data_IF_482575674262
#
_entry.id   IF_482575674262
#
_cell.length_a   1.000
_cell.length_b   1.000
_cell.length_c   1.000
_cell.angle_alpha   90.00
_cell.angle_beta   90.00
_cell.angle_gamma   90.00
#
_symmetry.space_group_name_H-M   'P 1'
#
loop_
_entity.id
_entity.type
_entity.pdbx_description
1 polymer ?
#
# COMPACT_ATOMS: atom_id res chain seq x y z
N UNK A 1 6.98 16.65 33.00
CA UNK A 1 6.99 17.89 32.67
C UNK A 1 6.22 17.64 32.06
N UNK A 2 4.95 18.67 31.60
CA UNK A 2 3.65 18.85 30.89
C UNK A 2 3.94 18.07 29.58
N UNK A 3 3.96 17.34 29.11
CA UNK A 3 3.70 16.92 27.26
C UNK A 3 3.00 17.83 26.83
N UNK A 4 3.72 18.84 26.13
CA UNK A 4 2.96 19.63 25.00
C UNK A 4 2.87 19.07 23.79
N UNK A 5 1.35 19.09 23.28
CA UNK A 5 1.39 19.08 21.99
C UNK A 5 1.70 19.88 21.42
N UNK A 6 2.41 19.72 20.40
CA UNK A 6 2.78 20.88 19.30
C UNK A 6 1.36 20.87 17.97
N UNK A 7 1.21 21.94 17.41
CA UNK A 7 0.45 22.20 16.32
C UNK A 7 1.00 23.26 15.25
N UNK A 8 0.93 22.69 14.50
CA UNK A 8 1.05 23.63 13.32
C UNK A 8 0.61 23.78 12.02
N UNK A 9 0.05 25.10 11.83
CA UNK A 9 -0.96 25.35 10.46
C UNK A 9 -0.53 26.02 9.78
N UNK A 10 -0.86 26.06 8.48
CA UNK A 10 -0.66 26.56 7.31
C UNK A 10 -1.33 27.70 7.42
N UNK A 11 -2.58 28.37 8.45
CA UNK A 11 -3.47 29.73 8.16
C UNK A 11 -2.49 30.83 9.11
N UNK A 12 -1.15 30.14 9.71
CA UNK A 12 -0.75 31.11 10.79
C UNK A 12 0.29 31.79 9.11
N UNK A 13 0.28 31.24 8.09
CA UNK A 13 0.95 32.10 7.11
C UNK A 13 0.30 32.64 6.04
N UNK A 14 0.84 33.77 4.80
CA UNK A 14 0.23 33.72 3.75
C UNK A 14 0.02 32.73 2.77
N UNK A 15 -1.12 32.79 2.02
CA UNK A 15 -1.22 31.47 1.30
C UNK A 15 -0.15 31.33 0.18
N UNK A 16 0.55 32.25 -0.39
CA UNK A 16 1.59 32.14 -1.05
C UNK A 16 2.82 31.24 -0.51
N UNK A 17 2.78 31.77 0.93
CA UNK A 17 3.78 30.86 1.82
C UNK A 17 3.37 29.33 2.13
N UNK A 18 2.24 28.95 2.12
CA UNK A 18 1.64 28.00 2.59
C UNK A 18 2.86 26.81 2.75
N UNK A 19 2.92 26.12 1.21
CA UNK A 19 3.66 25.23 0.81
C UNK A 19 5.04 24.97 1.09
N UNK A 20 5.71 26.14 0.96
CA UNK A 20 6.93 26.33 1.83
C UNK A 20 7.23 26.37 3.17
N UNK A 21 6.13 26.87 4.31
CA UNK A 21 6.05 26.74 5.38
C UNK A 21 5.97 25.34 5.86
N UNK A 22 4.90 24.80 4.95
CA UNK A 22 4.74 23.55 5.28
C UNK A 22 5.90 22.53 4.62
N UNK A 23 6.66 22.72 4.12
CA UNK A 23 7.70 22.23 3.63
C UNK A 23 8.76 22.08 5.10
N UNK A 24 9.36 23.20 5.20
CA UNK A 24 10.26 23.51 6.62
C UNK A 24 9.62 22.30 8.02
N UNK A 25 8.26 22.49 8.12
CA UNK A 25 7.70 22.17 9.41
C UNK A 25 7.92 20.47 8.99
N UNK A 26 7.42 20.05 7.87
CA UNK A 26 7.66 18.92 7.53
C UNK A 26 9.20 18.24 7.51
N UNK A 27 9.79 18.70 7.16
CA UNK A 27 11.09 18.86 6.88
C UNK A 27 12.18 18.76 8.48
N UNK A 28 11.32 19.95 9.69
CA UNK A 28 12.04 19.83 10.56
C UNK A 28 11.20 18.30 10.90
N UNK A 29 10.57 17.84 11.24
CA UNK A 29 9.07 16.71 11.76
C UNK A 29 10.13 15.40 11.20
N UNK A 30 10.37 15.06 10.11
CA UNK A 30 10.43 13.97 9.62
C UNK A 30 12.05 14.12 8.91
N UNK A 31 13.14 14.83 9.17
CA UNK A 31 14.18 14.81 8.88
C UNK A 31 14.43 14.82 7.04
N UNK A 32 14.28 15.57 6.18
CA UNK A 32 14.30 15.64 5.07
C UNK A 32 13.35 14.87 3.93
N UNK A 33 11.76 15.09 4.60
CA UNK A 33 10.79 15.12 3.19
C UNK A 33 10.58 16.75 3.05
N UNK A 34 10.05 16.60 1.50
CA UNK A 34 9.58 17.31 0.97
C UNK A 34 8.20 17.28 0.31
N UNK A 35 7.21 18.32 0.42
CA UNK A 35 6.12 17.75 -0.26
C UNK A 35 5.61 18.46 -1.24
N UNK A 36 4.92 18.38 -2.18
CA UNK A 36 4.68 18.71 -3.64
C UNK A 36 3.00 18.65 -3.44
N UNK A 37 2.15 19.72 -4.15
CA UNK A 37 1.07 19.83 -4.15
C UNK A 37 0.28 20.64 -5.81
N UNK A 38 -0.18 19.98 -6.14
CA UNK A 38 -0.82 21.10 -7.22
C UNK A 38 -1.98 22.27 -7.09
N UNK A 39 -2.54 22.23 -5.90
CA UNK A 39 -3.58 22.84 -5.13
C UNK A 39 -2.74 24.17 -4.40
N UNK A 40 -3.44 25.53 -5.60
CA UNK A 40 -3.52 26.66 -5.52
C UNK A 40 -3.55 27.54 -3.94
N UNK A 41 -4.53 26.89 -3.04
CA UNK A 41 -4.86 26.81 -1.81
C UNK A 41 -4.71 25.57 -1.05
N UNK A 42 -3.25 25.59 -0.47
CA UNK A 42 -2.50 24.33 0.44
C UNK A 42 -2.96 24.90 1.80
N UNK A 43 -4.28 24.02 2.17
CA UNK A 43 -4.47 24.04 4.04
C UNK A 43 -4.28 22.69 4.65
N UNK A 44 -2.96 22.69 5.27
CA UNK A 44 -2.63 21.89 6.42
C UNK A 44 -2.15 21.84 7.86
N UNK A 45 -2.44 20.84 8.71
CA UNK A 45 -2.36 20.89 9.74
C UNK A 45 -1.66 19.63 10.24
N UNK A 46 -0.99 19.61 11.50
CA UNK A 46 0.12 18.54 12.22
C UNK A 46 -0.23 18.97 13.32
N UNK A 47 -0.72 17.47 14.43
CA UNK A 47 -0.21 17.57 15.84
C UNK A 47 0.98 16.54 15.66
N UNK A 48 1.86 17.32 16.72
CA UNK A 48 2.62 16.13 17.23
C UNK A 48 3.64 15.78 18.95
N UNK A 49 3.14 14.73 19.46
CA UNK A 49 3.80 14.79 20.73
C UNK A 49 4.45 13.12 20.79
N UNK A 50 5.36 13.23 22.04
CA UNK A 50 6.31 12.26 22.43
C UNK A 50 5.82 11.74 23.65
N UNK A 51 5.77 10.25 23.49
CA UNK A 51 5.59 9.32 25.05
C UNK A 51 6.97 8.35 24.67
N UNK A 52 7.86 8.40 25.88
CA UNK A 52 8.64 7.63 25.93
C UNK A 52 10.03 7.56 25.07
N UNK A 53 9.87 6.55 24.58
CA UNK A 53 11.18 6.81 22.98
C UNK A 53 9.99 6.63 22.02
N UNK A 54 8.84 7.01 21.62
CA UNK A 54 7.96 7.12 20.50
C UNK A 54 7.30 8.43 20.48
N UNK A 55 7.44 9.12 19.21
CA UNK A 55 6.82 10.36 18.51
C UNK A 55 5.08 9.79 17.64
N UNK A 56 4.40 10.21 18.50
CA UNK A 56 2.89 10.16 17.27
C UNK A 56 2.76 11.14 16.35
N UNK A 57 2.58 11.47 15.57
CA UNK A 57 2.43 12.25 14.43
C UNK A 57 1.13 12.12 13.73
N UNK A 58 0.52 13.47 13.77
CA UNK A 58 -1.28 13.33 12.96
C UNK A 58 -0.94 14.49 11.92
N UNK A 59 -0.41 14.38 10.44
CA UNK A 59 -1.10 15.11 9.61
C UNK A 59 -1.96 15.39 8.80
N UNK A 60 -2.60 16.14 8.68
CA UNK A 60 -3.71 16.57 7.74
C UNK A 60 -3.42 17.52 6.59
N UNK A 61 -3.61 16.86 5.18
CA UNK A 61 -3.39 17.96 4.35
C UNK A 61 -4.21 17.70 3.13
N UNK A 62 -4.40 18.30 2.22
CA UNK A 62 -5.01 17.95 1.07
C UNK A 62 -3.94 17.14 0.32
N UNK A 63 -4.68 16.82 -1.28
CA UNK A 63 -3.98 16.15 -1.66
C UNK A 63 -2.67 16.37 -2.25
N UNK A 64 -1.53 15.99 -1.87
CA UNK A 64 0.03 16.12 -1.88
C UNK A 64 0.50 14.78 -2.28
N UNK A 65 1.78 14.62 -2.27
CA UNK A 65 2.75 14.06 -3.20
C UNK A 65 4.30 14.04 -1.87
N UNK A 66 4.15 13.65 -0.66
CA UNK A 66 5.32 13.30 0.30
C UNK A 66 6.68 12.50 -0.68
N UNK A 67 7.68 13.11 -0.19
CA UNK A 67 8.97 12.61 -0.58
C UNK A 67 9.97 12.39 0.09
N UNK A 68 10.76 11.08 0.48
CA UNK A 68 11.71 11.31 1.35
C UNK A 68 12.78 10.71 0.53
N UNK A 69 13.89 12.06 0.70
CA UNK A 69 15.12 11.41 0.20
C UNK A 69 16.27 10.87 1.05
N UNK A 70 17.12 9.81 1.13
CA UNK A 70 17.78 9.12 1.94
C UNK A 70 18.96 10.21 2.07
N UNK A 71 19.52 10.14 1.38
CA UNK A 71 20.73 11.47 1.33
C UNK A 71 20.80 12.36 2.60
N UNK A 72 19.72 13.06 2.48
CA UNK A 72 18.86 14.02 3.46
C UNK A 72 18.63 12.87 4.74
N UNK A 73 17.98 12.23 4.93
CA UNK A 73 17.44 11.12 5.90
C UNK A 73 18.65 11.02 6.94
N UNK A 74 19.87 10.56 6.15
CA UNK A 74 21.02 10.02 6.88
C UNK A 74 21.51 10.86 8.30
N UNK A 75 20.78 12.02 8.54
CA UNK A 75 21.26 13.21 9.12
C UNK A 75 20.15 12.84 10.78
N UNK A 76 18.83 12.15 10.43
CA UNK A 76 18.11 12.10 11.05
C UNK A 76 17.72 11.15 12.20
N UNK A 77 18.85 9.98 12.45
CA UNK A 77 18.92 9.14 13.32
C UNK A 77 18.42 8.13 12.72
N UNK A 78 18.54 6.57 13.56
CA UNK A 78 18.38 5.36 13.09
C UNK A 78 16.65 5.30 13.12
N UNK A 79 15.95 5.23 12.94
CA UNK A 79 14.00 5.41 13.17
C UNK A 79 13.34 4.76 11.88
N UNK A 80 12.42 3.95 12.76
CA UNK A 80 11.27 3.30 11.71
C UNK A 80 9.84 4.51 11.97
N UNK A 81 9.28 4.17 10.83
CA UNK A 81 8.21 4.90 10.83
C UNK A 81 6.51 3.71 10.36
N UNK A 82 5.88 3.77 11.56
CA UNK A 82 4.35 3.14 11.33
C UNK A 82 2.90 3.78 11.01
N UNK A 83 2.97 4.15 9.44
CA UNK A 83 2.01 5.16 9.04
C UNK A 83 0.47 4.19 8.78
N UNK A 84 -0.06 4.38 9.05
CA UNK A 84 -1.92 4.40 9.75
C UNK A 84 -2.25 5.20 8.93
N UNK A 85 -3.01 4.37 7.51
CA UNK A 85 -4.30 4.65 7.20
C UNK A 85 -5.65 5.16 8.27
N UNK A 86 -5.77 5.81 8.67
CA UNK A 86 -7.24 5.68 9.31
C UNK A 86 -8.31 6.20 8.62
N UNK A 87 -8.49 7.16 7.57
CA UNK A 87 -9.15 7.19 6.82
C UNK A 87 -8.79 7.15 5.41
N UNK A 88 -9.63 7.77 4.18
CA UNK A 88 -8.73 7.66 2.68
C UNK A 88 -8.22 6.92 2.06
N UNK A 89 -7.00 7.16 1.42
CA UNK A 89 -6.13 6.38 1.27
C UNK A 89 -5.30 7.45 0.26
N UNK A 90 -4.15 6.48 0.33
CA UNK A 90 -2.40 6.33 -0.33
C UNK A 90 -1.96 5.42 -1.07
N UNK A 91 -1.32 5.81 -1.80
CA UNK A 91 0.10 4.96 -2.35
C UNK A 91 1.18 5.52 -2.16
N UNK A 92 1.62 4.38 -1.20
CA UNK A 92 3.01 4.30 -0.82
C UNK A 92 3.86 3.69 -1.38
N UNK A 93 4.94 4.11 -1.64
CA UNK A 93 6.09 3.48 -2.85
C UNK A 93 7.62 3.57 -1.68
N UNK A 94 8.23 2.55 -1.26
CA UNK A 94 9.51 2.18 -1.39
C UNK A 94 9.81 0.84 -1.32
N UNK A 95 11.59 0.91 -1.70
CA UNK A 95 12.47 -0.22 -2.06
C UNK A 95 11.82 -1.22 -3.62
N UNK A 96 11.37 -0.28 -4.38
CA UNK A 96 11.02 -1.07 -5.83
C UNK A 96 9.41 -1.37 -5.29
N UNK A 97 8.77 -1.55 -4.04
CA UNK A 97 7.25 -2.21 -3.86
C UNK A 97 6.48 -0.99 -3.87
N UNK A 98 5.35 -1.43 -4.06
CA UNK A 98 4.05 -0.07 -4.75
C UNK A 98 2.79 -0.78 -3.58
N UNK A 99 2.73 0.06 -2.83
CA UNK A 99 1.31 -0.09 -1.98
C UNK A 99 -0.02 0.62 -1.98
N UNK A 100 -1.46 0.16 -2.34
CA UNK A 100 -2.39 1.09 -2.22
C UNK A 100 -2.81 0.69 -0.64
N UNK A 101 -2.84 1.81 0.12
CA UNK A 101 -3.70 1.69 1.91
C UNK A 101 -4.64 2.33 1.46
N UNK A 102 -5.55 1.80 2.52
CA UNK A 102 -6.93 2.07 2.17
C UNK A 102 -7.14 2.14 3.91
N UNK A 103 -7.93 2.75 4.47
CA UNK A 103 -8.33 2.76 5.78
C UNK A 103 -8.50 1.70 6.50
N UNK A 104 -7.96 1.61 7.81
CA UNK A 104 -7.14 0.26 8.57
C UNK A 104 -6.08 -0.48 8.26
N UNK A 105 -5.44 -0.37 6.85
CA UNK A 105 -3.97 -0.92 6.29
C UNK A 105 -3.22 0.27 7.24
N UNK A 106 -1.55 -0.39 7.29
CA UNK A 106 -0.60 0.20 7.51
C UNK A 106 0.69 -0.21 6.99
N UNK A 107 2.07 0.64 6.97
CA UNK A 107 3.37 0.10 6.63
C UNK A 107 4.06 0.71 7.78
N UNK A 108 5.06 -0.24 7.85
CA UNK A 108 6.36 0.28 8.66
C UNK A 108 7.51 0.46 7.71
N UNK A 109 7.90 1.59 7.75
CA UNK A 109 8.81 2.42 6.49
C UNK A 109 9.98 2.73 7.49
N UNK A 110 11.08 2.21 6.44
CA UNK A 110 11.81 2.64 6.98
C UNK A 110 12.78 4.19 6.38
N UNK A 111 13.01 4.53 7.84
CA UNK A 111 13.69 6.32 7.42
C UNK A 111 14.84 6.39 6.67
N UNK A 112 15.58 5.27 6.18
CA UNK A 112 16.90 5.73 6.11
C UNK A 112 16.88 5.42 4.54
N UNK A 113 15.43 4.79 4.03
CA UNK A 113 15.17 4.60 2.67
C UNK A 113 14.79 5.93 1.86
N UNK A 114 15.20 5.99 0.51
CA UNK A 114 13.99 7.03 -0.26
C UNK A 114 12.50 6.30 0.02
N UNK A 115 11.72 7.01 0.03
CA UNK A 115 10.35 6.81 0.13
C UNK A 115 9.25 7.67 -1.00
N UNK A 116 8.36 7.71 -1.37
CA UNK A 116 6.71 8.19 -1.83
C UNK A 116 5.81 8.40 -1.36
N UNK A 117 4.57 8.72 -1.30
CA UNK A 117 3.71 9.01 -0.32
C UNK A 117 2.63 9.59 -1.62
N UNK A 118 1.50 9.07 -2.37
CA UNK A 118 0.74 9.83 -2.51
C UNK A 118 -0.53 10.13 -2.25
N UNK A 119 -1.13 11.41 -1.24
CA UNK A 119 -2.24 11.20 -0.30
C UNK A 119 -3.57 11.49 -1.15
N UNK A 120 -4.57 10.52 -1.01
CA UNK A 120 -6.02 11.83 -1.05
C UNK A 120 -5.79 12.41 -0.83
N UNK A 121 -7.35 13.36 -1.24
CA UNK A 121 -8.22 13.90 -0.90
C UNK A 121 -8.63 14.47 0.49
N UNK A 122 -9.24 12.91 0.95
CA UNK A 122 -9.80 12.58 2.04
C UNK A 122 -8.48 12.08 3.08
N UNK A 123 -8.07 11.48 2.49
CA UNK A 123 -6.57 11.37 3.29
C UNK A 123 -6.64 11.57 5.11
N UNK A 124 -6.17 10.98 6.19
CA UNK A 124 -6.36 10.84 7.58
C UNK A 124 -5.30 9.94 7.46
N UNK A 125 -4.40 9.85 8.16
CA UNK A 125 -3.06 9.25 8.57
C UNK A 125 -2.54 9.89 9.86
N UNK A 126 -2.07 8.51 10.74
CA UNK A 126 -1.34 8.61 11.71
C UNK A 126 -0.02 7.83 11.69
N UNK A 127 1.02 8.72 11.86
CA UNK A 127 2.70 8.13 12.00
C UNK A 127 2.81 7.73 13.41
N UNK A 128 3.40 7.07 13.44
CA UNK A 128 4.30 6.83 14.78
C UNK A 128 5.66 6.30 14.61
N UNK A 129 6.28 7.84 14.81
CA UNK A 129 8.07 7.13 14.94
C UNK A 129 8.72 6.60 16.37
N UNK A 130 9.64 5.53 15.83
CA UNK A 130 10.23 5.24 17.04
C UNK A 130 11.92 5.09 16.62
N UNK A 131 12.65 4.23 17.61
CA UNK A 131 13.80 3.76 17.25
C UNK A 131 14.06 2.44 16.50
N UNK A 132 14.89 2.74 15.31
CA UNK A 132 14.70 0.89 14.97
C UNK A 132 15.48 -0.03 16.00
N UNK A 133 16.30 0.20 16.66
CA UNK A 133 16.55 -0.63 17.82
C UNK A 133 15.79 -1.15 18.91
N UNK A 134 14.67 -0.44 19.53
CA UNK A 134 13.55 -0.93 20.14
C UNK A 134 12.68 -2.10 19.44
N UNK A 135 12.69 -1.63 18.24
CA UNK A 135 11.73 -2.68 17.10
C UNK A 135 12.71 -3.68 17.15
N UNK A 136 14.07 -3.52 16.49
CA UNK A 136 14.56 -4.73 16.21
C UNK A 136 15.18 -6.05 17.34
N UNK A 137 15.07 -5.39 18.35
CA UNK A 137 15.13 -5.89 19.94
C UNK A 137 14.33 -6.97 20.08
N UNK A 138 13.30 -6.75 19.80
CA UNK A 138 11.63 -7.20 19.73
C UNK A 138 11.62 -8.53 18.48
N UNK A 139 11.88 -7.82 17.63
CA UNK A 139 11.73 -8.35 16.20
C UNK A 139 13.03 -8.46 15.44
N UNK A 140 13.95 -9.66 15.56
CA UNK A 140 15.28 -9.42 15.11
C UNK A 140 15.38 -9.69 13.16
N UNK A 141 14.14 -10.16 12.57
CA UNK A 141 13.89 -10.09 11.41
C UNK A 141 12.99 -9.14 10.85
N UNK A 142 12.91 -7.87 11.71
CA UNK A 142 12.47 -6.36 11.21
C UNK A 142 12.75 -6.19 9.56
N UNK A 143 14.16 -6.57 8.92
CA UNK A 143 14.40 -6.19 7.65
C UNK A 143 13.50 -7.24 6.32
N UNK A 144 12.87 -8.09 6.89
CA UNK A 144 12.03 -8.66 6.36
C UNK A 144 10.99 -8.05 6.26
N UNK A 145 10.22 -7.22 7.55
CA UNK A 145 8.65 -6.90 7.39
C UNK A 145 8.67 -5.08 6.87
N UNK A 146 10.15 -4.77 6.89
CA UNK A 146 10.27 -3.39 6.31
C UNK A 146 9.82 -3.32 5.16
N UNK A 147 9.33 -2.13 4.86
CA UNK A 147 8.57 -1.85 3.69
C UNK A 147 7.50 -2.83 2.72
N UNK A 148 6.81 -3.21 3.84
CA UNK A 148 5.38 -4.24 3.66
C UNK A 148 4.55 -4.02 4.11
N UNK A 149 2.85 -4.15 3.20
CA UNK A 149 1.35 -3.69 3.96
C UNK A 149 1.29 -4.75 5.18
N UNK A 150 1.04 -3.88 6.45
CA UNK A 150 0.18 -4.65 7.20
C UNK A 150 -1.68 -4.48 7.29
N UNK A 151 -1.82 -5.44 6.75
CA UNK A 151 -3.52 -5.82 5.84
C UNK A 151 -4.50 -5.29 7.63
N UNK A 152 -5.45 -4.52 7.32
CA UNK A 152 -6.12 -3.74 8.43
C UNK A 152 -7.19 -4.74 8.91
N UNK A 153 -7.31 -6.23 8.14
CA UNK A 153 -8.19 -7.38 8.39
C UNK A 153 -8.09 -8.01 9.64
N UNK A 154 -6.60 -8.24 9.94
CA UNK A 154 -6.60 -9.26 10.73
C UNK A 154 -6.91 -8.45 12.15
N UNK A 155 -7.52 -9.75 13.31
CA UNK A 155 -7.33 -8.97 14.53
C UNK A 155 -6.27 -8.27 15.55
N UNK A 156 -5.28 -8.60 14.87
CA UNK A 156 -3.82 -8.06 15.93
C UNK A 156 -3.92 -6.85 15.42
N UNK A 157 -3.93 -6.67 13.78
CA UNK A 157 -3.87 -4.53 13.33
C UNK A 157 -5.10 -4.19 13.72
N UNK A 158 -6.41 -4.92 13.57
CA UNK A 158 -7.41 -4.06 14.43
C UNK A 158 -7.32 -3.35 15.89
N UNK A 159 -6.52 -4.35 16.82
CA UNK A 159 -6.35 -3.97 17.88
C UNK A 159 -5.03 -3.56 18.02
N UNK A 160 -3.95 -3.15 17.16
CA UNK A 160 -2.89 -1.77 17.38
C UNK A 160 -3.33 -0.79 16.73
N UNK A 161 -3.98 -0.51 15.60
CA UNK A 161 -5.07 0.46 15.04
C UNK A 161 -5.82 1.26 16.29
N UNK A 162 -6.67 0.40 17.07
CA UNK A 162 -7.42 1.19 17.76
C UNK A 162 -6.98 1.47 18.82
N UNK A 163 -5.36 0.64 19.53
CA UNK A 163 -4.68 0.91 20.81
C UNK A 163 -4.31 2.06 20.61
N UNK A 164 -3.72 2.82 19.25
CA UNK A 164 -3.06 3.76 18.65
C UNK A 164 -3.73 4.65 18.55
N UNK A 165 -4.81 5.03 18.05
CA UNK A 165 -6.25 5.77 18.55
C UNK A 165 -6.42 6.21 19.59
N UNK A 166 -6.53 5.13 20.86
CA UNK A 166 -6.97 5.34 22.01
C UNK A 166 -5.88 6.21 22.71
N UNK A 167 -4.52 6.16 22.45
CA UNK A 167 -3.54 6.27 22.44
C UNK A 167 -3.47 8.28 22.06
N UNK A 168 -3.45 8.28 20.61
CA UNK A 168 -4.05 9.53 20.55
C UNK A 168 -4.66 10.25 20.96
N UNK A 169 -6.20 9.99 21.44
CA UNK A 169 -7.44 10.39 21.92
C UNK A 169 -7.08 10.94 23.65
N UNK A 170 -6.03 9.88 24.26
CA UNK A 170 -5.85 10.07 25.75
C UNK A 170 -4.61 11.44 25.35
N UNK A 171 -4.08 11.34 24.48
CA UNK A 171 -2.71 12.16 24.27
C UNK A 171 -2.06 13.10 25.62
N UNK A 172 -2.76 13.73 26.49
CA UNK A 172 -2.15 15.10 27.15
C UNK A 172 -2.25 14.53 28.99
N UNK A 173 -3.14 12.96 28.94
CA UNK A 173 -3.62 12.93 30.33
C UNK A 173 -2.69 11.89 31.24
N UNK A 174 -1.92 10.97 30.62
CA UNK A 174 -1.64 9.69 30.84
C UNK A 174 0.37 10.15 31.09
N UNK A 175 0.47 11.04 30.85
CA UNK A 175 2.02 11.06 30.84
C UNK A 175 3.26 11.59 31.98
N UNK A 176 2.53 11.30 32.89
CA UNK A 176 3.42 12.08 34.53
C UNK A 176 4.03 11.15 34.52
N UNK A 177 3.72 9.45 34.86
CA UNK A 177 4.38 8.84 35.40
C UNK A 177 5.59 8.35 34.67
N UNK A 178 6.65 7.74 34.89
CA UNK A 178 7.39 6.89 33.86
C UNK A 178 7.25 5.56 33.64
N UNK A 179 6.66 4.94 34.58
CA UNK A 179 6.38 3.63 34.90
C UNK A 179 5.25 2.99 34.40
N UNK A 180 4.47 4.06 34.07
CA UNK A 180 2.71 4.02 33.39
C UNK A 180 2.90 4.08 31.44
N UNK A 181 4.33 5.29 31.63
CA UNK A 181 4.94 5.47 30.16
C UNK A 181 5.61 4.30 29.24
N UNK A 182 6.15 3.44 29.87
CA UNK A 182 6.94 2.40 30.00
C UNK A 182 6.08 1.57 29.59
N UNK A 183 5.29 1.02 30.56
CA UNK A 183 4.20 0.29 30.32
C UNK A 183 2.96 0.18 28.79
N UNK A 184 2.51 1.73 28.95
CA UNK A 184 2.05 1.72 27.42
C UNK A 184 3.00 1.34 26.35
N UNK A 185 4.38 2.00 26.32
CA UNK A 185 5.14 1.80 25.20
C UNK A 185 5.63 0.36 25.04
N UNK A 186 5.57 -0.81 26.00
CA UNK A 186 5.90 -2.03 26.19
C UNK A 186 4.84 -2.60 25.42
N UNK A 187 3.18 -2.54 26.11
CA UNK A 187 2.20 -2.93 25.28
C UNK A 187 2.32 -2.31 23.65
N UNK A 188 2.36 -1.23 23.08
CA UNK A 188 2.68 -0.88 21.92
C UNK A 188 3.59 -1.59 20.90
N UNK A 189 4.65 -1.65 21.37
CA UNK A 189 5.59 -2.71 21.10
C UNK A 189 4.45 -4.13 20.72
N UNK A 190 4.40 -4.77 21.53
CA UNK A 190 4.02 -5.63 21.87
C UNK A 190 2.97 -6.32 20.31
N UNK A 191 2.07 -5.21 20.51
CA UNK A 191 0.82 -5.06 19.35
C UNK A 191 1.73 -5.36 18.38
N UNK A 192 2.63 -4.30 17.57
CA UNK A 192 3.19 -3.84 16.42
C UNK A 192 4.19 -4.99 16.21
N UNK A 193 4.65 -6.07 17.35
CA UNK A 193 5.51 -7.04 16.63
C UNK A 193 4.03 -8.47 16.31
N UNK A 194 3.08 -8.40 17.10
CA UNK A 194 2.45 -9.18 16.73
C UNK A 194 1.21 -9.69 15.26
N UNK A 195 1.63 -8.20 15.35
CA UNK A 195 0.72 -7.51 13.91
C UNK A 195 1.74 -7.78 12.35
N UNK A 196 2.84 -7.81 12.68
CA UNK A 196 3.97 -7.99 12.15
C UNK A 196 3.89 -9.41 11.78
N UNK A 197 4.28 -10.47 12.79
CA UNK A 197 3.97 -11.41 12.98
C UNK A 197 2.74 -12.06 12.07
N UNK A 198 1.59 -11.62 12.31
CA UNK A 198 0.73 -12.37 11.87
C UNK A 198 0.31 -11.74 10.37
N UNK A 199 1.24 -10.82 9.65
CA UNK A 199 1.06 -10.74 8.53
C UNK A 199 2.18 -11.72 7.88
N UNK A 200 3.20 -12.16 8.43
CA UNK A 200 4.27 -13.09 7.83
C UNK A 200 3.22 -14.41 7.17
N UNK A 201 2.16 -14.68 8.24
CA UNK A 201 1.06 -15.65 7.58
C UNK A 201 0.68 -15.09 6.72
N UNK A 202 -0.39 -14.03 6.60
CA UNK A 202 -1.18 -13.45 5.76
C UNK A 202 -0.16 -13.66 4.30
N UNK A 203 1.13 -13.18 4.24
CA UNK A 203 1.27 -13.15 2.95
C UNK A 203 1.79 -14.72 2.34
N UNK A 204 2.19 -15.13 3.52
CA UNK A 204 2.26 -16.85 2.87
C UNK A 204 1.17 -17.29 2.11
N UNK A 205 -0.35 -16.92 3.15
CA UNK A 205 -1.63 -17.48 2.28
C UNK A 205 -1.83 -16.75 1.16
N UNK A 206 -1.53 -15.61 1.65
CA UNK A 206 -1.71 -14.52 -0.44
C UNK A 206 -1.14 -15.68 -1.15
N UNK A 207 0.17 -15.61 -1.00
CA UNK A 207 1.09 -16.29 -2.37
C UNK A 207 0.52 -17.59 -2.43
N UNK A 208 -0.12 -18.49 -2.05
CA UNK A 208 -0.63 -19.93 -1.82
C UNK A 208 -1.64 -19.22 -2.79
N UNK A 209 -2.99 -18.70 -2.09
CA UNK A 209 -3.88 -18.14 -2.91
C UNK A 209 -3.57 -17.60 -4.10
N UNK A 210 -2.99 -16.75 -4.64
CA UNK A 210 -2.52 -16.21 -5.65
C UNK A 210 -1.92 -17.66 -6.53
N UNK A 211 -1.50 -18.60 -6.51
CA UNK A 211 -0.69 -19.71 -6.79
C UNK A 211 -2.07 -20.70 -7.14
N UNK A 212 -2.65 -20.87 -6.48
CA UNK A 212 -4.21 -21.91 -6.74
C UNK A 212 -5.23 -20.77 -7.71
N UNK A 213 -5.34 -19.75 -7.63
CA UNK A 213 -5.87 -19.03 -8.37
C UNK A 213 -5.56 -18.58 -9.79
N UNK A 214 -4.19 -18.61 -10.44
CA UNK A 214 -3.19 -18.42 -11.16
C UNK A 214 -3.55 -20.21 -11.99
N UNK A 215 -3.13 -21.11 -11.22
CA UNK A 215 -3.43 -22.82 -11.29
C UNK A 215 -4.62 -22.67 -12.21
N UNK A 216 -6.02 -22.18 -11.82
CA UNK A 216 -7.09 -22.56 -12.36
C UNK A 216 -7.75 -21.86 -13.50
N UNK A 217 -7.12 -20.72 -13.46
CA UNK A 217 -7.30 -19.45 -14.46
C UNK A 217 -6.47 -20.31 -16.19
N UNK A 218 -4.92 -20.64 -15.47
CA UNK A 218 -4.87 -21.54 -16.36
C UNK A 218 -5.29 -22.80 -17.06
N UNK A 219 -6.22 -23.52 -16.06
CA UNK A 219 -6.90 -24.68 -16.65
C UNK A 219 -8.14 -23.97 -17.32
N UNK A 220 -8.75 -23.03 -17.26
CA UNK A 220 -9.93 -22.98 -17.48
C UNK A 220 -9.97 -21.29 -18.37
N UNK A 221 -9.30 -21.05 -19.02
CA UNK A 221 -8.94 -19.23 -19.74
C UNK A 221 -9.62 -19.69 -20.93
N UNK A 222 -10.04 -20.97 -21.68
CA UNK A 222 -10.26 -21.47 -23.07
C UNK A 222 -12.00 -21.44 -22.53
N UNK A 223 -12.24 -21.63 -21.62
CA UNK A 223 -13.80 -21.05 -21.30
C UNK A 223 -14.62 -19.77 -21.16
N UNK A 224 -14.73 -19.69 -22.30
CA UNK A 224 -15.53 -17.89 -22.75
C UNK A 224 -17.03 -17.63 -21.82
N UNK A 225 -16.95 -18.24 -20.66
CA UNK A 225 -18.10 -17.78 -19.82
C UNK A 225 -17.27 -17.82 -18.55
N UNK A 226 -15.82 -18.35 -18.15
CA UNK A 226 -15.10 -18.29 -17.02
C UNK A 226 -14.95 -16.79 -16.40
N UNK A 227 -15.39 -16.38 -15.63
CA UNK A 227 -15.47 -15.50 -14.84
C UNK A 227 -14.49 -14.99 -12.84
N UNK A 228 -14.51 -13.90 -12.72
CA UNK A 228 -13.86 -13.99 -11.52
C UNK A 228 -14.54 -14.17 -10.51
N UNK A 229 -16.31 -14.37 -10.51
CA UNK A 229 -16.98 -14.78 -9.97
C UNK A 229 -16.96 -16.65 -9.34
N UNK A 230 -16.29 -16.90 -10.15
CA UNK A 230 -16.34 -18.84 -10.89
C UNK A 230 -15.36 -18.80 -9.70
N UNK A 231 -14.25 -18.33 -9.79
CA UNK A 231 -13.13 -18.22 -8.93
C UNK A 231 -13.14 -18.33 -7.14
N UNK A 232 -14.43 -17.53 -7.47
CA UNK A 232 -14.85 -16.74 -5.74
C UNK A 232 -15.62 -18.33 -5.45
N UNK A 233 -16.15 -19.08 -6.40
CA UNK A 233 -17.39 -20.15 -5.95
C UNK A 233 -16.42 -21.08 -5.75
N UNK A 234 -15.45 -21.87 -6.34
CA UNK A 234 -14.50 -22.45 -6.81
C UNK A 234 -13.38 -22.94 -5.43
N UNK A 235 -13.56 -21.52 -4.91
CA UNK A 235 -12.16 -21.85 -4.06
C UNK A 235 -13.05 -21.35 -2.47
N UNK A 236 -14.65 -21.07 -2.65
CA UNK A 236 -14.96 -20.70 -1.43
C UNK A 236 -14.60 -19.51 -0.53
N UNK A 237 -14.27 -18.57 -1.13
CA UNK A 237 -13.61 -16.89 -0.81
C UNK A 237 -14.81 -15.99 -1.67
N UNK A 238 -14.70 -14.89 -0.86
CA UNK A 238 -15.59 -13.67 -1.12
C UNK A 238 -15.19 -12.78 -2.34
N UNK A 239 -15.64 -12.95 -3.04
CA UNK A 239 -15.16 -11.61 -4.63
C UNK A 239 -14.04 -10.48 -4.02
N UNK A 240 -14.30 -10.08 -3.00
CA UNK A 240 -13.07 -9.25 -2.37
C UNK A 240 -12.18 -9.94 -1.89
N UNK A 241 -12.30 -11.19 -1.76
CA UNK A 241 -10.77 -11.83 -1.23
C UNK A 241 -10.24 -12.15 -2.64
N UNK A 242 -10.37 -12.26 -3.45
CA UNK A 242 -10.13 -12.36 -4.90
C UNK A 242 -9.59 -10.98 -5.58
N UNK A 243 -10.14 -9.56 -5.43
CA UNK A 243 -9.71 -8.61 -5.97
C UNK A 243 -8.53 -8.31 -5.02
N UNK A 244 -8.38 -8.57 -3.59
CA UNK A 244 -7.51 -8.78 -2.97
C UNK A 244 -6.00 -9.06 -3.02
N UNK A 245 -6.25 -10.44 -3.36
CA UNK A 245 -5.27 -11.26 -4.00
C UNK A 245 -4.24 -11.24 -4.96
N UNK A 246 -5.02 -10.67 -6.39
CA UNK A 246 -4.76 -9.95 -7.48
C UNK A 246 -3.90 -8.28 -6.99
N UNK A 247 -4.49 -7.77 -6.41
CA UNK A 247 -4.21 -6.80 -6.17
C UNK A 247 -2.70 -6.81 -5.43
N UNK A 248 -2.31 -7.68 -4.65
CA UNK A 248 -0.45 -7.93 -4.26
C UNK A 248 0.03 -8.06 -5.75
N UNK A 249 -0.28 -8.23 -6.65
CA UNK A 249 0.25 -9.04 -8.18
C UNK A 249 0.34 -7.59 -8.98
N UNK A 250 -0.68 -6.59 -8.23
CA UNK A 250 -0.87 -5.08 -8.94
C UNK A 250 -1.57 -5.25 -10.26
N UNK A 251 -2.33 -6.16 -10.25
CA UNK A 251 -3.33 -6.25 -11.21
C UNK A 251 -5.09 -6.88 -10.63
N UNK A 252 -6.01 -6.38 -11.93
CA UNK A 252 -7.38 -7.22 -11.50
C UNK A 252 -7.44 -8.35 -11.47
N UNK A 253 -8.16 -9.16 -11.17
CA UNK A 253 -8.79 -10.46 -11.77
C UNK A 253 -9.10 -10.60 -13.04
N UNK A 254 -9.99 -9.77 -13.33
CA UNK A 254 -10.55 -9.41 -15.22
C UNK A 254 -9.18 -9.21 -15.55
N UNK A 255 -8.38 -8.64 -15.74
CA UNK A 255 -7.23 -8.15 -16.23
C UNK A 255 -6.43 -9.22 -16.78
N UNK A 256 -6.00 -9.60 -15.76
CA UNK A 256 -5.15 -10.94 -15.60
C UNK A 256 -5.71 -12.11 -16.40
N UNK A 257 -7.24 -12.90 -16.26
CA UNK A 257 -7.81 -13.36 -16.91
C UNK A 257 -7.80 -13.04 -18.56
N UNK A 258 -8.33 -11.77 -19.15
CA UNK A 258 -8.12 -11.32 -20.19
C UNK A 258 -6.43 -11.42 -20.72
N UNK A 259 -5.65 -11.19 -20.11
CA UNK A 259 -4.20 -10.98 -20.39
C UNK A 259 -3.81 -12.31 -20.77
N UNK A 260 -4.33 -13.68 -20.02
CA UNK A 260 -3.74 -14.76 -20.25
C UNK A 260 -3.93 -15.31 -21.51
N UNK A 261 -5.59 -15.02 -21.87
CA UNK A 261 -6.26 -15.29 -22.90
C UNK A 261 -5.84 -14.96 -24.13
N UNK A 262 -5.27 -13.68 -24.11
CA UNK A 262 -4.63 -12.82 -25.24
C UNK A 262 -3.00 -13.46 -25.61
N UNK A 263 -2.67 -13.77 -24.18
CA UNK A 263 -1.34 -14.57 -24.49
C UNK A 263 -0.98 -15.64 -25.12
N UNK A 264 -1.86 -16.52 -24.86
CA UNK A 264 -2.60 -17.82 -25.44
C UNK A 264 -2.55 -17.67 -26.72
N UNK A 265 -4.00 -17.04 -27.11
CA UNK A 265 -4.21 -16.26 -28.58
C UNK A 265 -2.49 -16.37 -29.41
N UNK A 266 -2.12 -15.58 -29.29
CA UNK A 266 -0.54 -15.01 -29.71
C UNK A 266 0.17 -16.09 -30.00
N UNK A 267 0.05 -16.92 -29.08
CA UNK A 267 0.80 -18.40 -29.28
C UNK A 267 0.34 -18.98 -30.39
N UNK A 268 -1.11 -19.24 -30.12
CA UNK A 268 -1.79 -20.53 -30.79
C UNK A 268 -1.55 -19.58 -32.53
N UNK A 269 -1.42 -18.31 -32.86
CA UNK A 269 -1.19 -17.72 -34.13
C UNK A 269 0.25 -17.70 -34.77
N UNK A 270 1.03 -17.99 -33.82
CA UNK A 270 2.18 -18.63 -34.49
C UNK A 270 2.32 -19.99 -34.96
N UNK A 271 1.82 -20.90 -33.98
CA UNK A 271 1.40 -22.40 -33.40
C UNK A 271 0.77 -23.01 -34.62
N UNK A 272 -0.52 -22.53 -35.12
CA UNK A 272 -1.53 -22.74 -35.65
C UNK A 272 -1.40 -22.15 -36.87
N UNK A 273 -1.20 -21.95 -38.05
CA UNK A 273 -0.97 -20.76 -39.35
C UNK A 273 -2.17 -21.03 -40.24
N UNK A 274 -2.51 -21.94 -40.25
CA UNK A 274 -3.64 -22.89 -40.87
C UNK A 274 -5.33 -22.19 -40.20
N UNK A 275 -5.44 -22.03 -39.08
CA UNK A 275 -6.56 -21.85 -38.69
C UNK A 275 -6.65 -20.16 -38.66
N UNK A 276 -7.87 -19.79 -38.66
CA UNK A 276 -8.80 -18.69 -39.10
C UNK A 276 -8.43 -17.69 -37.58
N UNK A 277 -8.58 -16.60 -37.40
CA UNK A 277 -8.22 -16.03 -36.79
C UNK A 277 -9.52 -15.56 -35.65
N UNK A 278 -10.72 -16.20 -36.12
CA UNK A 278 -12.34 -16.34 -35.38
C UNK A 278 -11.66 -17.28 -34.47
N UNK A 279 -11.65 -18.73 -35.37
CA UNK A 279 -11.04 -19.83 -34.74
C UNK A 279 -10.41 -19.56 -33.20
N UNK A 280 -9.25 -18.59 -33.35
CA UNK A 280 -7.90 -18.83 -32.72
C UNK A 280 -8.49 -17.87 -31.50
N UNK A 281 -9.64 -16.97 -31.99
CA UNK A 281 -10.42 -16.54 -30.48
C UNK A 281 -10.96 -17.35 -29.53
N UNK A 282 -12.13 -17.57 -30.05
CA UNK A 282 -13.49 -18.69 -29.92
C UNK A 282 -11.99 -19.62 -29.04
N UNK A 283 -11.19 -20.66 -29.56
CA UNK A 283 -10.04 -21.24 -28.44
C UNK A 283 -9.74 -21.06 -27.40
N UNK A 284 -9.45 -19.37 -27.30
CA UNK A 284 -8.88 -18.49 -26.49
C UNK A 284 -9.67 -18.04 -25.63
N UNK A 285 -10.86 -18.32 -25.09
CA UNK A 285 -12.01 -18.18 -24.22
C UNK A 285 -12.63 -16.78 -24.94
N UNK A 286 -12.65 -16.29 -26.18
CA UNK A 286 -13.50 -15.01 -26.35
C UNK A 286 -14.80 -15.40 -26.89
N UNK A 287 -15.60 -14.51 -26.76
CA UNK A 287 -16.82 -14.74 -27.10
C UNK A 287 -17.42 -13.63 -27.91
N UNK A 288 -16.37 -13.14 -28.83
CA UNK A 288 -16.78 -11.55 -29.65
C UNK A 288 -15.05 -11.71 -30.17
N UNK A 289 -15.12 -12.16 -31.39
CA UNK A 289 -14.09 -11.89 -32.50
C UNK A 289 -13.63 -10.43 -32.27
N UNK A 290 -14.38 -9.23 -32.61
CA UNK A 290 -13.68 -7.60 -32.82
C UNK A 290 -13.19 -7.18 -31.40
N UNK A 291 -14.01 -7.24 -29.88
CA UNK A 291 -13.64 -7.40 -28.97
C UNK A 291 -12.09 -7.86 -28.64
N UNK A 292 -11.52 -9.65 -29.00
CA UNK A 292 -10.28 -9.93 -29.31
C UNK A 292 -9.92 -8.89 -30.39
N UNK A 293 -10.13 -8.67 -30.95
CA UNK A 293 -8.88 -7.75 -32.26
C UNK A 293 -8.91 -6.68 -31.34
N UNK A 294 -9.37 -5.77 -30.79
CA UNK A 294 -9.25 -4.67 -29.98
C UNK A 294 -8.49 -4.68 -28.85
N UNK A 295 -8.90 -5.58 -28.19
CA UNK A 295 -7.86 -5.99 -26.91
C UNK A 295 -6.46 -6.54 -27.52
N UNK A 296 -6.32 -7.42 -28.71
CA UNK A 296 -5.16 -8.01 -28.79
C UNK A 296 -4.20 -7.10 -29.57
N UNK A 297 -4.80 -5.99 -30.15
CA UNK A 297 -4.16 -4.44 -30.93
C UNK A 297 -3.31 -3.74 -29.88
N UNK A 298 -4.67 -3.68 -28.29
CA UNK A 298 -4.07 -2.64 -27.62
C UNK A 298 -2.87 -2.87 -27.05
N UNK A 299 -2.47 -4.56 -26.80
CA UNK A 299 -1.95 -5.02 -25.87
C UNK A 299 -0.21 -5.46 -26.48
N UNK A 300 -0.71 -5.69 -27.98
CA UNK A 300 0.71 -6.11 -29.12
C UNK A 300 0.78 -5.06 -30.33
N UNK A 301 0.37 -4.22 -30.09
CA UNK A 301 0.42 -2.73 -30.82
C UNK A 301 0.14 -3.00 -31.81
N UNK A 302 -0.05 -4.65 -32.96
CA UNK A 302 -0.65 -4.90 -34.00
C UNK A 302 -1.76 -6.14 -34.00
N UNK A 303 -2.74 -5.88 -35.22
CA UNK A 303 -3.82 -6.95 -35.23
C UNK A 303 -3.31 -8.49 -35.45
N UNK A 304 -4.09 -8.56 -35.13
CA UNK A 304 -3.85 -10.22 -34.94
C UNK A 304 -3.35 -10.82 -36.46
N UNK A 305 -3.78 -10.66 -37.64
CA UNK A 305 -3.37 -11.34 -38.76
C UNK A 305 -1.99 -10.46 -39.25
N UNK A 306 -1.64 -9.07 -38.58
CA UNK A 306 -0.19 -8.12 -38.61
C UNK A 306 0.63 -8.96 -38.01
N UNK A 307 0.30 -9.49 -36.55
CA UNK A 307 1.02 -10.23 -35.68
C UNK A 307 1.58 -11.47 -36.32
N UNK A 308 0.95 -12.26 -36.58
CA UNK A 308 1.34 -13.28 -37.49
C UNK A 308 1.75 -13.76 -38.81
N UNK A 309 1.89 -12.83 -39.23
CA UNK A 309 2.70 -12.48 -40.75
C UNK A 309 3.93 -12.36 -39.92
N UNK A 310 4.19 -11.35 -39.37
CA UNK A 310 5.48 -11.12 -38.53
C UNK A 310 6.59 -11.89 -37.54
N UNK A 311 5.61 -13.07 -37.36
CA UNK A 311 6.09 -13.91 -36.69
C UNK A 311 6.06 -15.54 -37.23
#
# INVERSE_FOLDING_TARGET
MALQIEHFATNEVTQLERLDFWNRIASETFCGLSIDSKRENFDAEMWRWTMGDITMIRPRSPNAIVQRNARIARTGGDRVMLHFQHAGSCLHSQANKIYHLRAGDAILTDSNEDYRVELSSDNVMLVVEMPRAAVTERMPGLEEVLSHKIGGETPTSRLLHDFVLSLWRQGDQSHADPARVKGITDVFYNLLTMALTDRNVSVENDALLINRLTAIIKARICDPDFRPSDLAAELGVSIRTIQNAFATIGETPSAYILNKRLAHAADRLIAAPHLSITSIAYESGFNDCSYFTRCFKQKYGAAPTTYRAAH
#
